data_IF_129837526464
#
_entry.id   IF_129837526464
#
_cell.length_a   1.000
_cell.length_b   1.000
_cell.length_c   1.000
_cell.angle_alpha   90.00
_cell.angle_beta   90.00
_cell.angle_gamma   90.00
#
_symmetry.space_group_name_H-M   'P 1'
#
loop_
_entity.id
_entity.type
_entity.pdbx_description
1 polymer ?
#
# COMPACT_ATOMS: atom_id res chain seq x y z
N UNK A 1 46.52 9.55 -3.38
CA UNK A 1 45.38 9.25 -2.76
C UNK A 1 45.29 9.60 -1.49
N UNK A 2 44.64 10.20 -0.74
CA UNK A 2 44.50 10.42 0.46
C UNK A 2 43.63 9.29 1.09
N UNK A 3 43.80 8.86 2.12
CA UNK A 3 43.23 7.27 2.15
C UNK A 3 42.96 8.06 3.76
N UNK A 4 43.63 8.51 4.65
CA UNK A 4 43.51 9.51 5.60
C UNK A 4 41.91 9.95 6.23
N UNK A 5 41.55 10.56 5.05
CA UNK A 5 39.88 11.38 5.43
C UNK A 5 38.60 10.33 5.21
N UNK A 6 38.92 9.20 4.56
CA UNK A 6 38.49 7.92 4.19
C UNK A 6 38.48 7.45 5.43
N UNK A 7 39.71 6.78 6.14
CA UNK A 7 39.70 5.84 7.10
C UNK A 7 39.02 6.63 8.35
N UNK A 8 39.58 8.05 8.17
CA UNK A 8 38.74 9.32 9.67
C UNK A 8 37.34 9.00 9.65
N UNK A 9 36.67 9.16 8.17
CA UNK A 9 34.91 8.80 7.99
C UNK A 9 34.46 7.68 8.51
N UNK A 10 35.43 6.33 7.69
CA UNK A 10 34.90 4.85 8.48
C UNK A 10 34.70 4.53 9.89
N UNK A 11 36.10 5.34 10.40
CA UNK A 11 35.95 5.08 11.79
C UNK A 11 35.19 5.87 12.76
N UNK A 12 34.60 6.94 12.28
CA UNK A 12 33.37 7.70 12.78
C UNK A 12 32.07 6.86 12.39
N UNK A 13 32.07 6.18 11.71
CA UNK A 13 31.03 5.13 11.58
C UNK A 13 31.05 3.94 12.14
N UNK A 14 31.45 2.80 11.83
CA UNK A 14 32.08 1.79 12.67
C UNK A 14 32.05 1.87 14.59
N UNK A 15 32.07 3.20 15.04
CA UNK A 15 32.01 3.52 16.49
C UNK A 15 32.46 2.51 17.71
N UNK A 16 33.86 2.22 17.50
CA UNK A 16 34.51 1.27 18.02
C UNK A 16 34.67 -0.54 17.12
N UNK A 17 34.02 -0.70 16.15
CA UNK A 17 33.60 -2.02 15.55
C UNK A 17 34.71 -1.90 14.48
N UNK A 18 35.79 -2.84 14.27
CA UNK A 18 36.77 -3.19 13.52
C UNK A 18 36.06 -2.85 12.17
N UNK A 19 36.60 -2.20 11.13
CA UNK A 19 36.52 -1.56 9.35
C UNK A 19 36.58 -2.64 8.83
N UNK A 20 35.64 -3.09 8.03
CA UNK A 20 35.57 -4.68 7.09
C UNK A 20 37.45 -4.37 6.51
N UNK A 21 37.89 -4.88 5.88
CA UNK A 21 39.32 -5.24 5.19
C UNK A 21 38.83 -4.93 3.58
N UNK A 22 38.94 -4.28 2.98
CA UNK A 22 38.77 -3.94 1.67
C UNK A 22 39.64 -3.59 0.98
N UNK A 23 39.96 -4.15 -0.68
CA UNK A 23 41.45 -3.35 -1.45
C UNK A 23 41.40 -2.02 -1.51
N UNK A 24 42.55 -1.11 -1.17
CA UNK A 24 43.08 0.71 -1.48
C UNK A 24 43.02 0.26 -2.90
N UNK A 25 42.48 0.21 -3.97
CA UNK A 25 42.00 0.70 -5.28
C UNK A 25 41.41 1.87 -5.38
N UNK A 26 41.71 2.40 -6.52
CA UNK A 26 40.95 3.92 -7.05
C UNK A 26 39.55 3.57 -7.15
N UNK A 27 39.06 2.86 -7.84
CA UNK A 27 37.80 2.39 -8.05
C UNK A 27 37.39 2.78 -6.73
N UNK A 28 37.71 2.02 -5.61
CA UNK A 28 37.20 1.83 -3.91
C UNK A 28 36.89 3.38 -3.61
N UNK A 29 38.41 4.08 -3.38
CA UNK A 29 38.19 4.92 -3.14
C UNK A 29 37.21 6.50 -3.55
N UNK A 30 36.89 6.03 -4.95
CA UNK A 30 35.78 7.17 -5.40
C UNK A 30 34.42 6.32 -5.23
N UNK A 31 33.63 4.92 -4.72
CA UNK A 31 33.04 5.10 -4.55
C UNK A 31 32.72 4.90 -3.13
N UNK A 32 33.53 4.59 -1.86
CA UNK A 32 33.33 5.48 -0.81
C UNK A 32 33.10 6.99 -0.53
N UNK A 33 33.75 7.95 -1.71
CA UNK A 33 33.92 9.24 -1.43
C UNK A 33 32.40 9.67 -2.01
N UNK A 34 32.01 8.46 -2.97
CA UNK A 34 30.31 9.10 -3.34
C UNK A 34 29.58 8.77 -1.76
N UNK A 35 29.57 7.21 -1.48
CA UNK A 35 29.20 6.94 -0.53
C UNK A 35 29.26 7.90 0.61
N UNK A 36 30.01 8.53 1.51
CA UNK A 36 30.35 9.63 2.21
C UNK A 36 29.41 10.76 1.75
N UNK A 37 29.62 11.42 0.73
CA UNK A 37 28.51 12.30 0.10
C UNK A 37 26.96 12.20 0.04
N UNK A 38 26.58 10.92 -0.59
CA UNK A 38 25.54 10.83 0.06
C UNK A 38 25.15 10.62 1.41
N UNK A 39 25.94 10.37 2.64
CA UNK A 39 25.53 10.15 3.48
C UNK A 39 25.32 11.45 4.47
N UNK A 40 26.11 12.69 3.68
CA UNK A 40 26.04 13.80 4.47
C UNK A 40 24.88 14.61 3.56
N UNK A 41 24.36 14.13 2.45
CA UNK A 41 23.47 14.68 2.13
C UNK A 41 22.35 14.00 2.88
N UNK A 42 21.85 12.98 3.06
CA UNK A 42 21.16 12.17 3.74
C UNK A 42 20.45 12.41 5.38
N UNK A 43 21.83 13.03 6.09
CA UNK A 43 22.36 13.68 7.19
C UNK A 43 21.52 14.79 7.37
N UNK A 44 21.67 15.91 6.21
CA UNK A 44 21.56 17.15 5.68
C UNK A 44 19.65 17.65 6.04
N UNK A 45 19.23 16.35 4.86
CA UNK A 45 17.40 16.64 4.47
C UNK A 45 17.25 15.51 5.87
N UNK A 46 17.92 14.57 6.72
CA UNK A 46 17.20 13.97 8.14
C UNK A 46 17.15 15.61 8.92
N UNK A 47 18.39 16.35 9.12
CA UNK A 47 18.37 17.18 10.69
C UNK A 47 17.24 18.14 9.81
N UNK A 48 17.17 19.00 8.43
CA UNK A 48 16.10 19.51 8.05
C UNK A 48 14.48 19.08 8.00
N UNK A 49 14.15 17.72 8.12
CA UNK A 49 13.17 17.62 8.63
C UNK A 49 12.75 17.53 10.11
N UNK A 50 13.84 17.04 10.62
CA UNK A 50 13.77 17.38 12.14
C UNK A 50 13.42 18.27 12.50
N UNK A 51 14.19 19.28 11.82
CA UNK A 51 14.03 20.95 12.23
C UNK A 51 12.60 21.52 12.18
N UNK A 52 12.32 21.18 10.42
CA UNK A 52 11.38 21.40 10.62
C UNK A 52 9.34 20.85 10.60
N UNK A 53 9.61 19.93 11.12
CA UNK A 53 9.01 18.77 11.98
C UNK A 53 8.41 18.91 13.72
N UNK A 54 9.71 19.32 14.00
CA UNK A 54 9.86 19.94 15.42
C UNK A 54 9.35 21.45 15.41
N UNK A 55 9.44 21.94 14.91
CA UNK A 55 9.11 23.49 14.19
C UNK A 55 7.16 23.50 14.24
N UNK A 56 6.97 22.64 13.88
CA UNK A 56 5.84 22.19 14.24
C UNK A 56 5.22 21.96 15.51
N UNK A 57 5.86 21.96 16.10
CA UNK A 57 5.13 20.75 17.58
C UNK A 57 5.76 21.82 19.02
N UNK A 58 5.85 22.89 18.90
CA UNK A 58 6.03 23.76 19.92
C UNK A 58 5.64 25.66 19.73
N UNK A 59 4.33 25.47 19.11
CA UNK A 59 3.46 26.53 19.07
C UNK A 59 2.48 26.88 20.59
N UNK A 60 1.88 27.91 20.95
CA UNK A 60 1.65 28.24 21.72
C UNK A 60 -0.11 27.00 21.88
N UNK A 61 -0.29 26.67 20.37
CA UNK A 61 -1.53 26.46 20.12
C UNK A 61 -1.31 24.42 20.54
N UNK A 62 -0.34 23.92 20.73
CA UNK A 62 0.05 22.57 20.90
C UNK A 62 -0.10 22.26 22.57
N UNK A 63 -0.55 23.57 23.26
CA UNK A 63 -0.77 23.46 24.92
C UNK A 63 -1.86 23.63 24.82
N UNK A 64 -2.87 24.05 24.26
CA UNK A 64 -4.14 23.93 24.53
C UNK A 64 -4.26 22.93 23.58
N UNK A 65 -3.99 22.40 22.66
CA UNK A 65 -4.33 21.11 22.09
C UNK A 65 -4.15 20.09 22.95
N UNK A 66 -2.60 19.95 23.79
CA UNK A 66 -3.01 19.04 24.53
C UNK A 66 -3.53 19.16 25.69
N UNK A 67 -4.09 20.31 26.32
CA UNK A 67 -5.11 20.54 27.28
C UNK A 67 -6.18 19.69 27.00
N UNK A 68 -6.79 20.14 25.74
CA UNK A 68 -8.22 19.67 25.04
C UNK A 68 -7.83 18.12 24.79
N UNK A 69 -6.46 17.49 24.73
CA UNK A 69 -6.50 15.91 24.53
C UNK A 69 -6.70 15.14 25.60
N UNK A 70 -5.98 16.03 26.55
CA UNK A 70 -6.10 15.29 28.54
C UNK A 70 -7.50 15.27 28.81
N UNK A 71 -8.20 16.72 28.41
CA UNK A 71 -9.75 17.00 28.92
C UNK A 71 -10.45 15.62 27.56
N UNK A 72 -10.22 14.91 26.75
CA UNK A 72 -10.50 14.27 26.14
C UNK A 72 -10.37 12.79 26.21
N UNK A 73 -9.30 12.69 27.06
CA UNK A 73 -8.63 11.49 27.00
C UNK A 73 -9.68 11.07 28.66
N UNK A 74 -9.30 11.97 29.36
CA UNK A 74 -10.19 11.79 31.04
C UNK A 74 -11.57 11.68 30.37
N UNK A 75 -12.53 11.88 29.55
CA UNK A 75 -13.92 12.03 29.19
C UNK A 75 -14.29 10.84 28.35
N UNK A 76 -13.19 10.18 27.51
CA UNK A 76 -13.16 8.15 27.50
C UNK A 76 -12.75 8.02 28.08
N UNK A 77 -12.60 8.17 29.61
CA UNK A 77 -11.63 7.01 30.61
C UNK A 77 -10.64 6.01 29.91
N UNK A 78 -9.45 7.04 29.37
CA UNK A 78 -8.20 6.83 28.75
C UNK A 78 -7.54 7.28 30.29
N UNK A 79 -6.55 6.22 30.34
CA UNK A 79 -5.65 6.92 31.54
C UNK A 79 -4.28 7.38 31.39
N UNK A 80 -4.15 7.46 29.96
CA UNK A 80 -3.24 7.23 29.59
C UNK A 80 -3.42 8.73 28.08
N UNK A 81 -2.96 10.15 28.10
CA UNK A 81 -2.77 10.88 26.53
C UNK A 81 -2.01 10.32 25.83
N UNK A 82 -0.97 9.34 26.08
CA UNK A 82 -0.41 8.37 24.67
C UNK A 82 -1.22 7.75 24.29
N UNK A 83 -1.96 6.80 25.04
CA UNK A 83 -2.80 5.63 24.21
C UNK A 83 -4.05 6.97 23.43
N UNK A 84 -4.47 8.01 23.40
CA UNK A 84 -5.50 9.10 23.13
C UNK A 84 -4.72 9.50 22.00
N UNK A 85 -3.40 9.84 21.81
CA UNK A 85 -2.06 10.28 20.56
C UNK A 85 -2.46 8.92 19.36
N UNK A 86 -1.99 7.99 20.58
CA UNK A 86 -1.61 6.79 19.56
C UNK A 86 -2.92 6.13 18.69
N UNK A 87 -4.12 6.35 19.50
CA UNK A 87 -5.45 5.95 18.53
C UNK A 87 -5.62 6.95 17.18
N UNK A 88 -5.34 8.65 17.67
CA UNK A 88 -5.70 9.55 17.00
C UNK A 88 -4.64 9.51 15.60
N UNK A 89 -3.08 8.89 16.07
CA UNK A 89 -2.89 8.91 14.91
C UNK A 89 -3.06 8.00 13.84
N UNK A 90 -3.65 6.48 14.49
CA UNK A 90 -3.66 5.82 13.79
C UNK A 90 -5.27 5.79 13.23
N UNK A 91 -5.86 6.68 13.53
CA UNK A 91 -7.40 6.97 13.03
C UNK A 91 -7.20 8.25 11.49
N UNK A 92 -6.22 9.14 12.03
CA UNK A 92 -5.25 9.92 10.96
C UNK A 92 -4.98 9.33 9.95
N UNK A 93 -4.12 7.77 9.92
CA UNK A 93 -3.46 7.23 9.27
C UNK A 93 -4.64 6.36 8.61
N UNK A 94 -5.61 6.19 8.50
CA UNK A 94 -6.25 5.61 8.41
C UNK A 94 -7.24 6.50 7.81
N UNK A 95 -7.50 7.80 7.80
CA UNK A 95 -8.40 8.69 7.29
C UNK A 95 -7.23 9.49 5.74
N UNK A 96 -5.90 8.80 5.94
CA UNK A 96 -4.85 9.26 4.76
C UNK A 96 -4.98 8.03 3.93
N UNK A 97 -5.13 7.22 4.25
CA UNK A 97 -5.52 5.65 2.97
C UNK A 97 -6.65 6.19 2.39
N UNK A 98 -7.63 6.31 3.55
CA UNK A 98 -8.72 6.09 2.76
C UNK A 98 -9.13 7.78 1.59
N UNK A 99 -8.29 9.04 1.91
CA UNK A 99 -8.32 9.53 0.96
C UNK A 99 -7.71 9.54 -0.02
N UNK A 100 -6.52 8.75 -0.35
CA UNK A 100 -5.49 8.20 -1.31
C UNK A 100 -6.51 7.53 -2.26
N UNK A 101 -7.12 6.46 -1.68
CA UNK A 101 -8.13 5.71 -2.10
C UNK A 101 -9.46 6.03 -2.68
N UNK A 102 -9.64 7.82 -2.18
CA UNK A 102 -10.47 8.20 -3.09
C UNK A 102 -9.76 9.08 -4.19
N UNK A 103 -8.81 9.46 -4.02
CA UNK A 103 -8.53 10.09 -5.35
C UNK A 103 -8.21 8.92 -6.21
N UNK A 104 -8.00 8.00 -5.95
CA UNK A 104 -7.92 6.68 -6.74
C UNK A 104 -8.94 6.80 -7.93
N UNK A 105 -9.89 6.60 -7.05
CA UNK A 105 -11.49 6.26 -7.62
C UNK A 105 -11.76 7.43 -8.45
N UNK A 106 -11.53 8.89 -7.89
CA UNK A 106 -12.19 9.75 -8.32
C UNK A 106 -11.30 10.23 -10.37
N UNK A 107 -9.80 9.65 -10.15
CA UNK A 107 -9.32 9.58 -11.47
C UNK A 107 -10.18 8.34 -12.57
N UNK A 108 -10.07 7.17 -11.39
CA UNK A 108 -10.64 6.09 -12.55
C UNK A 108 -12.15 6.73 -13.15
N UNK A 109 -12.95 6.95 -12.06
CA UNK A 109 -14.29 8.22 -12.79
C UNK A 109 -14.03 8.72 -13.84
N UNK A 110 -13.09 10.31 -13.90
CA UNK A 110 -13.15 10.61 -14.67
C UNK A 110 -12.27 10.66 -15.97
N UNK A 111 -11.38 9.44 -15.77
CA UNK A 111 -10.80 8.57 -17.14
C UNK A 111 -12.01 7.70 -17.68
N UNK A 112 -12.90 7.00 -17.00
CA UNK A 112 -14.40 6.41 -17.45
C UNK A 112 -15.09 7.35 -18.25
N UNK A 113 -15.83 8.62 -17.89
CA UNK A 113 -16.64 9.73 -18.33
C UNK A 113 -15.62 10.38 -19.57
N UNK A 114 -14.16 10.24 -20.07
CA UNK A 114 -13.72 10.77 -20.82
C UNK A 114 -13.93 9.86 -22.34
N UNK A 115 -13.95 8.61 -21.23
CA UNK A 115 -13.89 7.60 -22.52
C UNK A 115 -15.76 7.29 -23.04
N UNK A 116 -16.33 7.62 -22.08
CA UNK A 116 -18.13 7.34 -22.64
C UNK A 116 -18.39 9.00 -23.60
N UNK A 117 -17.18 10.27 -23.04
CA UNK A 117 -17.58 11.20 -24.18
C UNK A 117 -17.04 11.07 -25.16
N UNK A 118 -15.67 10.47 -26.13
CA UNK A 118 -14.76 9.90 -27.02
C UNK A 118 -15.67 9.52 -27.52
N UNK A 119 -16.77 8.14 -27.22
CA UNK A 119 -17.78 7.36 -27.81
C UNK A 119 -19.08 7.34 -28.52
N UNK A 120 -19.84 8.99 -27.56
CA UNK A 120 -20.94 9.53 -27.79
C UNK A 120 -20.14 10.34 -28.84
N UNK A 121 -19.34 11.25 -28.70
CA UNK A 121 -18.91 11.64 -29.67
C UNK A 121 -18.56 10.89 -31.44
N UNK A 122 -18.12 9.84 -31.06
CA UNK A 122 -18.44 9.06 -32.00
C UNK A 122 -19.43 8.24 -32.71
N UNK A 123 -20.42 7.77 -31.82
CA UNK A 123 -21.26 8.12 -32.59
C UNK A 123 -22.55 8.85 -32.69
N UNK A 124 -21.93 10.01 -32.32
CA UNK A 124 -22.43 11.45 -33.00
C UNK A 124 -21.89 11.60 -34.78
N UNK A 125 -20.90 11.40 -34.68
CA UNK A 125 -20.28 11.59 -36.07
C UNK A 125 -20.79 10.11 -36.63
N UNK A 126 -21.27 9.06 -36.49
CA UNK A 126 -21.60 8.06 -37.10
C UNK A 126 -23.20 7.98 -37.38
N UNK A 127 -23.78 8.90 -36.43
CA UNK A 127 -25.69 9.45 -36.93
C UNK A 127 -25.60 10.33 -37.92
N UNK A 128 -24.49 11.39 -37.40
CA UNK A 128 -24.27 12.54 -38.71
C UNK A 128 -24.01 12.19 -40.56
N UNK A 129 -22.91 11.12 -40.41
CA UNK A 129 -23.05 10.74 -41.55
C UNK A 129 -24.11 9.64 -42.24
N UNK A 130 -24.61 8.90 -41.27
CA UNK A 130 -25.69 8.24 -42.09
C UNK A 130 -26.96 9.27 -42.50
N UNK A 131 -27.36 10.31 -41.56
CA UNK A 131 -28.18 10.99 -42.49
C UNK A 131 -28.09 11.86 -43.13
N UNK A 132 -26.68 12.10 -43.27
CA UNK A 132 -26.56 12.81 -44.49
C UNK A 132 -26.13 11.90 -45.95
N UNK A 133 -26.07 10.51 -45.81
CA UNK A 133 -25.82 9.03 -46.78
C UNK A 133 -27.33 9.43 -47.10
N UNK A 134 -28.11 9.16 -46.24
CA UNK A 134 -30.11 9.21 -46.28
C UNK A 134 -30.30 10.71 -47.17
N UNK A 135 -29.59 11.63 -46.92
CA UNK A 135 -30.54 12.33 -47.95
C UNK A 135 -29.40 13.15 -49.34
N UNK A 136 -28.10 12.65 -49.50
CA UNK A 136 -27.45 12.14 -50.63
C UNK A 136 -28.18 11.47 -51.59
N UNK A 137 -28.52 9.79 -50.72
CA UNK A 137 -29.29 8.84 -51.54
C UNK A 137 -30.86 9.09 -51.93
N UNK A 138 -31.30 10.61 -51.78
CA UNK A 138 -32.51 10.89 -52.24
C UNK A 138 -32.77 11.40 -53.87
N UNK A 139 -31.47 11.96 -54.31
CA UNK A 139 -31.40 12.19 -55.64
C UNK A 139 -30.70 10.99 -56.31
N UNK A 140 -31.32 10.48 -57.42
CA UNK A 140 -30.52 9.51 -58.65
C UNK A 140 -30.29 8.20 -58.03
N UNK A 141 -30.93 6.91 -58.36
CA UNK A 141 -30.77 5.94 -59.21
C UNK A 141 -29.59 5.50 -59.11
N UNK A 142 -29.38 4.55 -58.51
CA UNK A 142 -27.87 3.37 -58.70
C UNK A 142 -28.33 2.02 -57.97
N UNK A 143 -29.80 1.40 -58.65
CA UNK A 143 -30.27 0.15 -57.56
C UNK A 143 -29.30 -0.94 -58.33
N UNK A 144 -28.28 -0.93 -58.71
CA UNK A 144 -26.89 -2.16 -59.10
C UNK A 144 -26.02 -2.40 -58.84
N UNK A 145 -25.20 -1.19 -58.61
CA UNK A 145 -24.27 -1.61 -57.95
C UNK A 145 -23.85 -1.67 -56.40
N UNK A 146 -24.89 -1.48 -55.63
CA UNK A 146 -24.76 -1.24 -54.37
C UNK A 146 -24.57 -2.69 -53.80
N UNK A 147 -25.24 -3.50 -54.12
CA UNK A 147 -25.22 -4.53 -53.34
C UNK A 147 -24.19 -5.43 -53.73
N UNK A 148 -23.66 -5.28 -54.45
CA UNK A 148 -21.67 -5.49 -54.86
C UNK A 148 -20.79 -4.57 -53.95
N UNK A 149 -21.13 -3.92 -53.81
CA UNK A 149 -20.33 -2.86 -52.92
C UNK A 149 -20.01 -3.08 -51.62
N UNK A 150 -21.65 -3.56 -50.66
CA UNK A 150 -21.53 -3.70 -49.74
C UNK A 150 -21.30 -4.82 -49.40
N UNK A 151 -21.86 -6.09 -50.65
CA UNK A 151 -20.45 -7.10 -50.03
C UNK A 151 -19.24 -7.51 -50.13
N UNK A 152 -18.52 -6.51 -50.64
CA UNK A 152 -16.98 -6.75 -51.35
C UNK A 152 -16.41 -5.60 -49.47
N UNK A 153 -17.09 -4.76 -49.27
CA UNK A 153 -17.06 -3.87 -47.89
C UNK A 153 -17.11 -4.91 -46.69
N UNK A 154 -18.23 -5.52 -46.39
CA UNK A 154 -18.29 -6.96 -45.49
C UNK A 154 -17.35 -7.99 -45.55
N UNK A 155 -16.95 -8.27 -47.03
CA UNK A 155 -15.97 -9.15 -47.01
C UNK A 155 -14.35 -8.78 -46.61
N UNK A 156 -14.15 -7.17 -46.92
CA UNK A 156 -13.08 -7.19 -46.89
C UNK A 156 -13.12 -6.43 -44.94
N UNK A 157 -13.67 -6.31 -44.32
CA UNK A 157 -14.26 -6.01 -42.97
C UNK A 157 -13.65 -7.54 -42.34
N UNK A 158 -14.61 -8.39 -42.94
CA UNK A 158 -14.53 -9.65 -42.35
C UNK A 158 -13.03 -10.22 -42.42
N UNK A 159 -12.44 -10.07 -43.60
CA UNK A 159 -11.06 -10.20 -43.75
C UNK A 159 -10.09 -9.46 -43.21
N UNK A 160 -10.35 -8.34 -42.85
CA UNK A 160 -9.59 -7.81 -41.89
C UNK A 160 -9.55 -7.64 -40.44
N UNK A 161 -10.83 -8.39 -39.76
CA UNK A 161 -11.07 -8.13 -38.40
C UNK A 161 -10.43 -10.51 -38.56
N UNK A 162 -10.53 -11.10 -39.58
CA UNK A 162 -9.69 -12.44 -39.66
C UNK A 162 -8.44 -11.86 -39.21
N UNK A 163 -7.72 -11.22 -40.39
CA UNK A 163 -6.79 -10.81 -40.18
C UNK A 163 -6.20 -10.61 -39.33
N UNK A 164 -7.06 -9.46 -38.16
CA UNK A 164 -6.55 -8.68 -37.13
C UNK A 164 -6.82 -9.96 -35.87
N UNK A 165 -7.76 -11.24 -36.18
CA UNK A 165 -7.71 -12.05 -34.95
C UNK A 165 -6.30 -13.34 -35.44
N UNK A 166 -6.25 -13.38 -36.71
CA UNK A 166 -4.92 -14.20 -37.01
C UNK A 166 -3.61 -13.27 -36.58
N UNK A 167 -3.65 -12.18 -36.42
CA UNK A 167 -2.21 -11.31 -35.81
C UNK A 167 -1.73 -11.16 -34.41
N UNK A 168 -3.30 -10.79 -33.58
CA UNK A 168 -3.08 -11.07 -32.22
C UNK A 168 -3.40 -12.10 -32.41
N UNK A 169 -3.24 -13.52 -32.83
CA UNK A 169 -2.89 -14.77 -32.63
C UNK A 169 -2.50 -14.95 -31.47
N UNK A 170 -2.88 -15.09 -30.76
CA UNK A 170 -3.31 -15.83 -29.10
C UNK A 170 -2.30 -17.10 -29.68
N UNK A 171 -1.05 -16.62 -29.83
CA UNK A 171 -0.09 -17.83 -29.69
C UNK A 171 -0.23 -18.71 -28.67
N UNK A 172 -0.17 -20.03 -28.66
CA UNK A 172 -0.03 -21.13 -27.76
C UNK A 172 0.59 -20.20 -26.52
N UNK A 173 2.18 -19.67 -27.24
CA UNK A 173 2.89 -19.09 -25.50
C UNK A 173 2.16 -17.82 -25.05
N UNK A 174 1.22 -16.40 -25.76
CA UNK A 174 0.21 -15.87 -24.72
C UNK A 174 -0.89 -16.71 -24.21
N UNK A 175 -1.35 -18.03 -24.05
CA UNK A 175 -2.63 -18.99 -23.64
C UNK A 175 -1.55 -19.19 -22.23
N UNK A 176 -0.26 -19.85 -22.53
CA UNK A 176 0.51 -20.15 -21.93
C UNK A 176 1.01 -19.66 -20.61
N UNK A 177 1.23 -18.35 -21.19
CA UNK A 177 1.82 -17.19 -20.06
C UNK A 177 0.53 -16.83 -19.31
N UNK A 178 -0.43 -17.13 -19.91
CA UNK A 178 -1.91 -16.64 -18.91
C UNK A 178 -2.12 -17.88 -17.71
N UNK A 179 -1.76 -19.00 -18.35
CA UNK A 179 -2.25 -20.51 -16.92
C UNK A 179 -0.39 -20.27 -15.90
N UNK A 180 0.35 -20.01 -16.68
CA UNK A 180 1.81 -19.44 -15.67
C UNK A 180 1.51 -18.49 -14.83
N UNK A 181 0.48 -17.44 -15.22
CA UNK A 181 0.10 -16.11 -14.71
C UNK A 181 -1.22 -16.52 -13.22
N UNK A 182 -1.94 -17.69 -13.88
CA UNK A 182 -3.04 -17.87 -13.08
C UNK A 182 -2.70 -19.03 -11.76
N UNK A 183 -1.42 -19.82 -12.50
CA UNK A 183 -0.86 -20.46 -11.68
C UNK A 183 -0.45 -19.48 -10.03
N UNK A 184 0.69 -19.03 -11.20
CA UNK A 184 0.89 -18.02 -9.88
C UNK A 184 0.35 -16.93 -8.95
N UNK A 185 -1.06 -16.71 -9.61
CA UNK A 185 -1.95 -15.97 -8.41
C UNK A 185 -2.40 -16.98 -8.29
N UNK A 186 -2.88 -17.91 -8.06
CA UNK A 186 -3.06 -19.25 -7.22
C UNK A 186 -1.86 -19.92 -6.08
N UNK A 187 -1.13 -20.09 -6.79
CA UNK A 187 -0.14 -19.87 -4.90
C UNK A 187 0.18 -18.96 -4.19
N UNK A 188 -0.19 -17.55 -4.79
CA UNK A 188 0.51 -16.28 -4.20
C UNK A 188 -1.17 -16.33 -2.95
N UNK A 189 -2.34 -16.18 -3.20
CA UNK A 189 -3.50 -16.28 -3.18
C UNK A 189 -3.47 -17.36 -1.79
N UNK A 190 -3.02 -18.90 -2.02
CA UNK A 190 -2.86 -19.86 -1.04
C UNK A 190 -1.44 -18.86 -0.01
N UNK A 191 -0.85 -18.77 0.22
CA UNK A 191 0.08 -18.19 0.65
C UNK A 191 -0.91 -16.65 1.57
N UNK A 192 -1.23 -16.21 1.14
CA UNK A 192 -1.82 -14.88 0.96
C UNK A 192 -2.96 -15.24 2.33
N UNK A 193 -3.93 -16.41 2.59
CA UNK A 193 -5.38 -17.22 3.10
C UNK A 193 -3.87 -17.44 4.36
N UNK A 194 -2.77 -18.29 4.10
CA UNK A 194 -2.09 -18.68 5.47
C UNK A 194 -1.36 -18.00 6.41
N UNK A 195 -1.36 -17.02 5.56
CA UNK A 195 -0.58 -16.10 6.22
C UNK A 195 -1.74 -14.96 6.73
N UNK A 196 -3.03 -15.03 6.31
CA UNK A 196 -4.00 -14.84 7.19
C UNK A 196 -4.28 -14.86 8.78
N UNK A 197 -4.72 -16.37 8.31
CA UNK A 197 -4.74 -17.76 9.56
C UNK A 197 -4.21 -17.58 10.37
N UNK A 198 -2.75 -17.13 10.32
CA UNK A 198 -1.87 -16.55 10.66
C UNK A 198 -1.80 -15.53 11.80
N UNK A 199 -2.03 -14.41 11.55
CA UNK A 199 -2.53 -13.43 11.58
C UNK A 199 -3.63 -13.18 12.34
N UNK A 200 -4.63 -14.09 12.05
CA UNK A 200 -5.67 -14.14 13.10
C UNK A 200 -5.69 -14.99 14.37
N UNK A 201 -4.33 -15.71 14.38
CA UNK A 201 -4.08 -16.40 15.83
C UNK A 201 -3.75 -14.91 16.39
N UNK A 202 -2.49 -14.15 15.64
CA UNK A 202 -2.16 -13.25 16.68
C UNK A 202 -3.18 -12.19 17.08
N UNK A 203 -4.30 -12.03 16.69
CA UNK A 203 -5.20 -11.09 16.75
C UNK A 203 -5.80 -11.15 18.70
N UNK A 204 -5.99 -12.06 19.11
CA UNK A 204 -6.14 -12.37 20.70
C UNK A 204 -4.62 -11.11 21.45
N UNK A 205 -3.39 -11.30 20.86
CA UNK A 205 -2.72 -10.50 21.65
C UNK A 205 -2.76 -8.87 21.35
N UNK A 206 -2.78 -8.46 22.42
CA UNK A 206 -2.67 -6.98 22.53
C UNK A 206 -1.33 -6.29 21.43
N UNK A 207 -1.66 -5.39 20.41
CA UNK A 207 -1.24 -4.66 19.34
C UNK A 207 -0.10 -3.89 20.13
N UNK A 208 -0.05 -3.72 21.10
CA UNK A 208 1.18 -2.96 22.35
C UNK A 208 1.62 -3.45 23.06
N UNK A 209 2.64 -3.92 23.41
CA UNK A 209 3.38 -4.68 24.47
C UNK A 209 3.16 -4.06 25.83
N UNK A 210 2.51 -2.95 25.95
CA UNK A 210 2.35 -2.50 27.60
C UNK A 210 0.99 -2.85 27.86
N UNK A 211 -0.40 -3.22 26.55
CA UNK A 211 -1.01 -3.64 26.99
C UNK A 211 -0.93 -4.92 27.15
N UNK A 212 0.05 -5.81 26.37
CA UNK A 212 0.24 -6.84 26.40
C UNK A 212 0.54 -7.93 27.85
N UNK A 213 1.67 -6.52 27.98
CA UNK A 213 2.54 -6.90 29.98
C UNK A 213 1.54 -6.93 30.45
N UNK A 214 0.73 -5.85 30.86
CA UNK A 214 -0.96 -5.45 31.26
C UNK A 214 -1.53 -6.92 31.72
N UNK A 215 -1.65 -7.26 30.48
CA UNK A 215 -2.60 -8.65 30.03
C UNK A 215 -2.06 -9.96 30.89
N UNK A 216 -0.85 -10.09 30.73
CA UNK A 216 -0.08 -11.03 31.46
C UNK A 216 0.32 -11.18 32.95
N UNK A 217 0.30 -10.09 33.60
CA UNK A 217 0.27 -9.51 34.55
C UNK A 217 -0.86 -9.64 35.39
N UNK A 218 -2.37 -9.51 34.75
CA UNK A 218 -3.66 -9.69 35.54
C UNK A 218 -3.46 -11.33 35.33
N UNK A 219 -2.92 -12.36 34.38
CA UNK A 219 -3.15 -13.45 34.32
C UNK A 219 -2.69 -13.92 35.00
N UNK A 220 -1.33 -13.05 35.39
CA UNK A 220 -0.73 -13.99 36.90
C UNK A 220 -1.27 -13.57 38.02
N UNK A 221 -1.75 -12.69 38.03
CA UNK A 221 -2.54 -12.59 39.27
C UNK A 221 -3.88 -13.22 39.62
N UNK A 222 -4.26 -13.41 38.55
CA UNK A 222 -5.63 -14.40 38.47
C UNK A 222 -5.14 -15.89 38.86
N UNK A 223 -4.02 -16.27 38.46
CA UNK A 223 -3.35 -17.58 38.36
C UNK A 223 -2.70 -17.41 39.68
N UNK A 224 -2.52 -16.88 40.47
CA UNK A 224 -1.93 -16.41 41.93
C UNK A 224 -3.30 -16.56 42.86
N UNK A 225 -4.34 -16.16 42.33
CA UNK A 225 -4.97 -15.72 43.17
C UNK A 225 -5.97 -17.54 43.17
N UNK A 226 -6.00 -18.01 42.54
CA UNK A 226 -6.34 -19.89 42.08
C UNK A 226 -5.65 -20.48 43.02
N UNK A 227 -4.53 -20.44 43.16
CA UNK A 227 -3.62 -21.02 43.87
C UNK A 227 -3.63 -21.26 45.48
N UNK A 228 -3.64 -19.72 45.69
CA UNK A 228 -4.61 -19.63 46.96
C UNK A 228 -5.66 -20.06 47.27
N UNK A 229 -6.64 -19.77 46.79
CA UNK A 229 -8.31 -20.68 46.63
C UNK A 229 -7.68 -22.02 46.76
N UNK A 230 -7.12 -22.88 45.91
CA UNK A 230 -6.21 -24.06 46.27
C UNK A 230 -6.11 -24.24 47.40
N UNK A 231 -4.95 -24.06 47.75
CA UNK A 231 -4.34 -24.18 49.11
C UNK A 231 -5.19 -23.83 50.27
N UNK A 232 -5.79 -22.92 50.33
CA UNK A 232 -6.98 -22.60 51.00
C UNK A 232 -8.45 -24.05 51.31
N UNK A 233 -8.64 -24.43 50.44
CA UNK A 233 -9.85 -25.59 49.84
C UNK A 233 -8.99 -26.79 50.99
N UNK A 234 -7.68 -27.17 50.75
CA UNK A 234 -7.20 -28.48 50.61
C UNK A 234 -6.76 -28.28 51.95
N UNK A 235 -6.52 -26.89 52.77
CA UNK A 235 -6.02 -27.28 54.25
C UNK A 235 -7.52 -27.25 54.90
N UNK A 236 -8.74 -27.05 54.31
CA UNK A 236 -9.68 -26.55 55.07
C UNK A 236 -10.44 -27.98 54.89
N UNK A 237 -9.97 -28.89 53.70
CA UNK A 237 -10.22 -30.00 53.76
C UNK A 237 -9.39 -30.97 55.06
N UNK A 238 -8.16 -30.50 54.74
CA UNK A 238 -7.21 -31.25 55.64
C UNK A 238 -7.71 -31.02 57.28
N UNK A 239 -8.28 -29.62 57.35
CA UNK A 239 -8.88 -29.33 58.98
C UNK A 239 -10.29 -30.41 59.28
N UNK A 240 -11.03 -30.43 58.47
CA UNK A 240 -12.17 -30.90 58.45
C UNK A 240 -12.05 -32.77 58.79
N UNK A 241 -10.81 -33.41 58.73
CA UNK A 241 -10.56 -35.01 58.18
C UNK A 241 -10.01 -35.26 60.09
N UNK A 242 -10.04 -34.50 60.48
CA UNK A 242 -9.67 -34.34 62.10
C UNK A 242 -10.76 -34.06 62.94
#
# INVERSE_FOLDING_TARGET
MDWSHVDSWLSSIFKGNPIPDFARTNNNYQLINTLKNLNFNSMTLIQHILNNKLHFNLSKDSEKSIDSLAMLADSLGMDSVELTLSRLSMDQMKLQHEFLKLDEMEYMLTQSQKKADDELSLIRSMLLNLQQETQENTVQQQQQNYSLSEKEILTSEYNLLQKKYNDIGIQDSTLSKIYELESKADTVESRCKQQEKLLESFTILPSDMVLASIKIQKTEDDLRQLEIERESLLSEIANSVH
#
